data_IF_372343691299
#
_entry.id   IF_372343691299
#
_cell.length_a   1.000
_cell.length_b   1.000
_cell.length_c   1.000
_cell.angle_alpha   90.00
_cell.angle_beta   90.00
_cell.angle_gamma   90.00
#
_symmetry.space_group_name_H-M   'P 1'
#
loop_
_entity.id
_entity.type
_entity.pdbx_description
1 polymer ?
#
# COMPACT_ATOMS: atom_id res chain seq x y z
N UNK A 1 13.67 -12.24 -1.66
CA UNK A 1 14.53 -13.36 -2.12
C UNK A 1 16.03 -13.13 -2.34
N UNK A 2 15.92 -13.23 -4.11
CA UNK A 2 16.93 -12.25 -4.37
C UNK A 2 16.73 -10.91 -4.09
N UNK A 3 15.18 -10.49 -3.26
CA UNK A 3 14.58 -9.13 -3.78
C UNK A 3 14.60 -7.57 -3.29
N UNK A 4 15.81 -7.49 -3.48
CA UNK A 4 16.02 -6.13 -3.39
C UNK A 4 17.29 -6.04 -4.35
N UNK A 5 17.66 -7.08 -4.83
CA UNK A 5 19.17 -7.27 -5.78
C UNK A 5 20.13 -5.96 -6.03
N UNK A 6 18.96 -4.94 -6.43
CA UNK A 6 19.36 -3.61 -6.97
C UNK A 6 18.86 -2.53 -5.79
N UNK A 7 17.83 -2.58 -4.93
CA UNK A 7 17.07 -1.99 -4.90
C UNK A 7 16.27 -0.54 -5.78
N UNK A 8 17.19 -0.50 -6.76
CA UNK A 8 17.26 1.04 -7.63
C UNK A 8 18.37 0.60 -8.52
N UNK A 9 18.98 -0.58 -8.35
CA UNK A 9 20.29 -1.07 -8.73
C UNK A 9 21.56 -0.17 -8.66
N UNK A 10 21.55 0.27 -6.90
CA UNK A 10 22.55 0.74 -6.51
C UNK A 10 23.26 -0.52 -6.09
N UNK A 11 24.61 -0.54 -6.11
CA UNK A 11 25.52 -1.40 -5.80
C UNK A 11 25.56 -1.39 -4.12
N UNK A 12 25.79 -2.39 -3.75
CA UNK A 12 26.29 -2.49 -1.86
C UNK A 12 26.75 -1.49 -1.44
N UNK A 13 27.93 -0.99 -2.39
CA UNK A 13 28.70 0.26 -1.53
C UNK A 13 28.03 1.63 -2.06
N UNK A 14 27.38 1.42 -2.70
CA UNK A 14 26.15 2.73 -3.11
C UNK A 14 24.99 3.14 -1.45
N UNK A 15 24.72 1.36 -1.23
CA UNK A 15 23.88 1.58 -0.25
C UNK A 15 24.25 1.86 1.43
N UNK A 16 25.81 1.28 1.05
CA UNK A 16 26.68 1.46 2.51
C UNK A 16 27.37 3.20 2.65
N UNK A 17 27.57 3.98 1.29
CA UNK A 17 27.83 5.43 1.55
C UNK A 17 26.63 6.39 1.60
N UNK A 18 25.28 5.65 1.26
CA UNK A 18 23.97 6.39 1.24
C UNK A 18 23.62 6.29 2.84
N UNK A 19 24.15 4.98 3.97
CA UNK A 19 23.58 4.90 5.06
C UNK A 19 24.68 5.89 5.91
N UNK A 20 26.13 5.74 5.46
CA UNK A 20 27.14 6.33 6.34
C UNK A 20 26.81 8.00 6.49
N UNK A 21 26.16 8.47 5.51
CA UNK A 21 26.18 9.97 5.11
C UNK A 21 24.58 10.31 5.82
N UNK A 22 23.70 9.07 6.07
CA UNK A 22 22.53 9.62 6.98
C UNK A 22 21.68 9.68 6.03
N UNK A 23 21.62 9.24 5.10
CA UNK A 23 20.80 9.27 3.92
C UNK A 23 20.00 8.03 3.90
N UNK A 24 20.34 7.05 4.07
CA UNK A 24 19.63 5.71 3.84
C UNK A 24 19.55 4.70 5.20
N UNK A 25 18.49 4.33 5.62
CA UNK A 25 18.66 3.59 6.96
C UNK A 25 17.36 2.33 6.78
N UNK A 26 17.90 1.28 6.75
CA UNK A 26 17.26 -0.03 6.55
C UNK A 26 16.74 -0.47 8.29
N UNK A 27 15.18 -0.67 8.30
CA UNK A 27 15.26 -1.32 9.46
C UNK A 27 13.99 -2.39 9.59
N UNK A 28 14.17 -3.62 10.29
CA UNK A 28 13.23 -4.41 10.40
C UNK A 28 11.97 -4.27 11.57
N UNK A 29 10.99 -4.80 11.11
CA UNK A 29 9.61 -4.04 12.47
C UNK A 29 8.83 -5.36 11.81
N UNK A 30 8.62 -5.98 13.70
CA UNK A 30 7.40 -6.77 13.71
C UNK A 30 6.47 -6.39 13.35
N UNK A 31 4.89 -7.52 13.47
CA UNK A 31 3.81 -7.25 13.66
C UNK A 31 2.92 -6.17 14.21
N UNK A 32 2.37 -5.36 13.97
CA UNK A 32 1.79 -4.18 14.33
C UNK A 32 2.84 -3.14 15.46
N UNK A 33 3.73 -2.94 14.70
CA UNK A 33 4.85 -1.72 14.76
C UNK A 33 4.45 -0.74 13.88
N UNK A 34 4.71 0.48 14.65
CA UNK A 34 4.52 1.54 13.68
C UNK A 34 5.70 1.85 12.88
N UNK A 35 5.44 1.99 11.77
CA UNK A 35 6.64 2.30 10.82
C UNK A 35 6.71 4.22 10.11
N UNK A 36 6.13 4.37 10.40
CA UNK A 36 6.14 6.18 10.52
C UNK A 36 4.50 7.02 11.33
N UNK A 37 4.60 7.95 12.00
CA UNK A 37 3.51 8.48 12.66
C UNK A 37 3.78 10.17 12.13
N UNK A 38 2.49 10.74 12.63
CA UNK A 38 1.64 11.93 12.02
C UNK A 38 3.13 13.15 12.81
N UNK A 39 3.51 12.69 13.58
CA UNK A 39 4.55 13.29 14.15
C UNK A 39 6.12 13.73 13.55
N UNK A 40 6.38 12.35 12.88
CA UNK A 40 7.59 11.89 12.58
C UNK A 40 8.25 13.19 11.31
N UNK A 41 9.54 13.51 11.11
CA UNK A 41 10.02 14.18 9.99
C UNK A 41 9.16 14.00 9.17
N UNK A 42 8.63 15.07 8.55
CA UNK A 42 8.47 15.10 6.95
C UNK A 42 9.36 14.73 5.74
N UNK A 43 10.60 14.99 5.77
CA UNK A 43 11.84 14.74 4.63
C UNK A 43 12.09 13.31 4.88
N UNK A 44 11.57 12.27 5.68
CA UNK A 44 11.66 10.64 4.95
C UNK A 44 10.90 10.68 4.65
N UNK A 45 11.09 9.14 3.29
CA UNK A 45 10.48 8.50 2.61
C UNK A 45 10.72 7.07 2.97
N UNK A 46 9.54 6.38 3.75
CA UNK A 46 9.74 4.56 3.56
C UNK A 46 9.19 4.17 2.49
N UNK A 47 10.01 3.13 1.89
CA UNK A 47 9.54 2.13 0.90
C UNK A 47 9.65 0.52 1.28
N UNK A 48 8.87 -0.08 0.97
CA UNK A 48 8.61 -1.52 1.80
C UNK A 48 9.42 -2.33 0.29
N UNK A 49 10.68 -3.21 1.48
CA UNK A 49 11.30 -4.25 1.00
C UNK A 49 10.66 -5.56 0.88
N UNK A 50 10.25 -5.65 2.02
CA UNK A 50 9.35 -6.96 2.75
C UNK A 50 8.29 -7.09 3.20
N UNK A 51 7.51 -7.91 3.53
CA UNK A 51 6.06 -7.21 4.46
C UNK A 51 5.13 -7.15 3.74
N UNK A 52 3.92 -6.59 4.50
CA UNK A 52 3.08 -5.33 4.29
C UNK A 52 2.59 -4.38 5.41
N UNK A 53 2.29 -2.91 4.90
CA UNK A 53 1.72 -2.26 5.88
C UNK A 53 0.48 -1.48 5.26
N UNK A 54 -0.09 -1.02 6.67
CA UNK A 54 -1.17 0.09 6.19
C UNK A 54 -0.89 1.27 6.62
N UNK A 55 -1.35 2.21 5.78
CA UNK A 55 -1.57 3.73 6.40
C UNK A 55 -2.80 3.68 6.68
N UNK A 56 -3.21 3.72 8.53
CA UNK A 56 -4.31 3.57 9.44
C UNK A 56 -4.27 5.09 9.73
N UNK A 57 -5.61 5.17 10.06
CA UNK A 57 -5.79 6.62 10.54
C UNK A 57 -7.27 5.92 11.42
N UNK A 58 -7.60 6.63 13.01
CA UNK A 58 -8.57 6.02 14.04
C UNK A 58 -8.67 7.28 14.49
N UNK A 59 -10.34 7.78 14.32
CA UNK A 59 -10.54 8.80 14.78
C UNK A 59 -10.76 8.93 16.74
N UNK A 60 -11.28 9.99 17.19
CA UNK A 60 -11.57 9.78 18.50
C UNK A 60 -12.39 8.89 18.98
N UNK A 61 -13.51 8.55 18.32
CA UNK A 61 -14.26 7.58 18.82
C UNK A 61 -13.91 6.21 18.93
N UNK A 62 -12.54 6.21 18.12
CA UNK A 62 -12.15 4.76 18.13
C UNK A 62 -12.63 3.99 16.43
N UNK A 63 -12.78 4.60 15.88
CA UNK A 63 -13.82 4.34 14.52
C UNK A 63 -11.79 4.62 13.77
N UNK A 64 -11.16 2.86 13.34
CA UNK A 64 -10.46 2.28 12.92
C UNK A 64 -10.98 2.39 10.85
N UNK A 65 -9.49 3.34 9.97
CA UNK A 65 -10.11 2.83 8.46
C UNK A 65 -8.79 2.99 8.04
N UNK A 66 -8.76 2.35 7.28
CA UNK A 66 -6.84 1.72 6.83
C UNK A 66 -7.89 2.73 5.58
N UNK A 67 -6.47 3.97 5.20
CA UNK A 67 -6.51 4.82 3.96
C UNK A 67 -5.69 4.23 2.72
N UNK A 68 -4.36 3.73 2.88
CA UNK A 68 -3.43 2.94 1.98
C UNK A 68 -3.00 1.82 2.25
N UNK A 69 -2.80 0.67 1.82
CA UNK A 69 -2.07 -0.28 2.15
C UNK A 69 -0.66 -0.34 0.99
N UNK A 70 0.37 -0.76 1.67
CA UNK A 70 1.78 -1.12 1.08
C UNK A 70 2.49 -2.23 0.94
N UNK A 71 2.84 -2.85 -0.31
CA UNK A 71 3.25 -4.15 -0.53
C UNK A 71 4.77 -3.66 -0.95
N UNK A 72 5.86 -4.72 -1.50
CA UNK A 72 7.01 -4.42 -1.72
C UNK A 72 7.32 -3.56 -3.24
N UNK A 73 7.88 -2.67 -2.73
CA UNK A 73 8.21 -1.29 -3.74
C UNK A 73 7.56 -0.05 -3.62
N UNK A 74 6.41 -0.33 -2.98
CA UNK A 74 5.71 0.59 -2.69
C UNK A 74 5.93 1.73 -1.54
N UNK A 75 5.55 3.29 -1.73
CA UNK A 75 6.51 4.17 -0.94
C UNK A 75 5.21 4.50 -0.15
N UNK A 76 5.71 5.51 0.97
CA UNK A 76 4.43 6.45 2.04
C UNK A 76 5.74 7.21 2.23
N UNK A 77 5.18 8.25 2.79
CA UNK A 77 5.89 9.32 3.36
C UNK A 77 4.62 10.36 4.20
N UNK A 78 5.55 10.79 5.31
CA UNK A 78 4.64 11.86 6.34
C UNK A 78 3.56 12.81 5.76
N UNK A 79 4.68 13.22 4.23
CA UNK A 79 4.03 14.46 3.33
C UNK A 79 2.41 14.37 2.92
N UNK A 80 2.27 12.65 3.00
CA UNK A 80 0.89 12.18 2.40
C UNK A 80 -0.23 11.98 3.28
N UNK A 81 0.06 12.20 4.17
CA UNK A 81 -1.07 11.94 5.60
C UNK A 81 -2.31 12.41 5.74
N UNK A 82 -3.16 12.48 5.83
CA UNK A 82 -4.37 13.36 5.84
C UNK A 82 -4.30 14.30 6.90
N UNK A 83 -4.53 15.25 7.05
CA UNK A 83 -4.82 16.29 8.22
C UNK A 83 -6.27 15.67 8.89
N UNK A 84 -6.31 14.87 10.07
CA UNK A 84 -7.48 14.60 10.53
C UNK A 84 -7.33 14.75 11.76
N UNK A 85 -8.20 14.52 12.78
CA UNK A 85 -8.72 14.46 14.12
C UNK A 85 -8.72 13.61 14.45
N UNK A 86 -7.49 12.96 15.14
CA UNK A 86 -6.73 11.91 15.29
C UNK A 86 -5.61 11.37 15.21
N UNK A 87 -5.66 10.14 15.36
CA UNK A 87 -3.78 9.54 15.01
C UNK A 87 -3.90 8.63 13.18
N UNK A 88 -3.11 9.59 12.85
CA UNK A 88 -2.30 8.58 11.54
C UNK A 88 -1.13 8.17 11.55
N UNK A 89 -1.22 6.84 11.14
CA UNK A 89 0.25 6.19 11.15
C UNK A 89 0.52 4.92 10.05
N UNK A 90 1.82 4.85 8.95
CA UNK A 90 1.91 3.16 9.19
C UNK A 90 1.90 2.73 9.81
N UNK A 91 1.50 1.86 9.27
CA UNK A 91 1.47 0.20 10.65
C UNK A 91 1.98 -1.04 9.98
N UNK A 92 2.56 -1.60 10.33
CA UNK A 92 3.27 -3.38 9.93
C UNK A 92 1.76 -4.06 10.36
N UNK A 93 1.60 -5.31 9.15
CA UNK A 93 0.63 -6.00 9.18
C UNK A 93 1.40 -7.27 9.27
N UNK A 94 2.62 -7.31 8.90
CA UNK A 94 3.00 -8.64 8.73
C UNK A 94 4.72 -8.33 9.18
N UNK A 95 5.93 -9.51 9.32
CA UNK A 95 7.22 -9.01 9.48
C UNK A 95 7.90 -8.25 7.90
N UNK A 96 7.70 -6.77 8.50
CA UNK A 96 8.21 -5.62 7.24
C UNK A 96 9.72 -5.46 7.35
N UNK A 97 10.70 -4.85 6.21
CA UNK A 97 11.99 -4.51 5.84
C UNK A 97 11.43 -3.80 5.30
N UNK A 98 11.94 -2.20 5.94
CA UNK A 98 11.81 -0.45 5.44
C UNK A 98 12.90 -0.14 5.31
N UNK A 99 13.29 0.69 4.09
CA UNK A 99 14.15 1.19 3.74
C UNK A 99 13.82 2.74 3.85
N UNK A 100 14.30 3.77 4.66
CA UNK A 100 14.36 5.16 4.94
C UNK A 100 14.76 6.06 4.08
N UNK A 101 14.61 6.55 3.44
CA UNK A 101 15.34 7.57 2.76
C UNK A 101 15.21 9.25 3.15
N UNK A 102 15.99 9.60 3.40
CA UNK A 102 15.92 11.20 4.26
C UNK A 102 16.12 12.07 2.21
N UNK A 103 14.72 12.68 2.06
CA UNK A 103 14.85 13.31 0.63
C UNK A 103 15.40 14.42 0.94
N UNK A 104 15.76 15.52 2.15
CA UNK A 104 15.86 16.66 2.86
C UNK A 104 17.98 16.59 1.98
N UNK A 105 18.25 15.72 2.52
CA UNK A 105 19.82 15.05 2.23
C UNK A 105 20.07 14.58 0.89
N UNK A 106 19.08 13.91 0.50
CA UNK A 106 19.62 13.26 -0.79
C UNK A 106 18.84 14.37 -1.88
N UNK A 107 18.64 15.28 -1.54
CA UNK A 107 18.02 16.32 -2.22
C UNK A 107 19.91 17.34 -1.90
N UNK A 108 20.39 18.00 -0.92
CA UNK A 108 21.60 18.61 -0.32
C UNK A 108 22.90 17.62 -1.30
N UNK A 109 22.99 16.83 -1.27
CA UNK A 109 24.37 16.46 -1.20
C UNK A 109 24.18 15.95 -3.00
N UNK A 110 23.34 15.52 -3.30
CA UNK A 110 23.60 14.77 -4.75
C UNK A 110 22.68 15.46 -6.34
N UNK A 111 23.09 17.11 -6.47
CA UNK A 111 23.00 17.18 -7.64
C UNK A 111 23.32 16.78 -8.87
N UNK A 112 24.21 14.92 -8.83
CA UNK A 112 24.65 14.25 -9.67
C UNK A 112 23.77 12.71 -10.12
N UNK A 113 22.82 12.72 -9.20
CA UNK A 113 21.95 11.80 -9.54
C UNK A 113 20.76 11.07 -9.90
N UNK A 114 21.10 10.92 -11.84
CA UNK A 114 20.37 10.77 -12.49
C UNK A 114 19.36 9.88 -12.41
N UNK A 115 19.07 8.56 -11.34
CA UNK A 115 18.31 7.83 -10.99
C UNK A 115 17.23 8.74 -9.78
N UNK A 116 17.78 9.77 -9.34
CA UNK A 116 16.54 10.50 -8.44
C UNK A 116 15.27 11.00 -9.02
N UNK A 117 15.71 11.33 -9.85
CA UNK A 117 14.62 11.62 -10.86
C UNK A 117 13.41 10.62 -11.14
N UNK A 118 13.93 9.44 -12.01
CA UNK A 118 13.23 8.11 -11.86
C UNK A 118 12.83 7.41 -10.46
N UNK A 119 13.62 7.95 -9.44
CA UNK A 119 13.11 7.28 -8.00
C UNK A 119 11.55 8.27 -7.55
N UNK A 120 12.16 9.59 -7.89
CA UNK A 120 10.78 10.25 -7.55
C UNK A 120 9.26 10.33 -8.27
N UNK A 121 9.94 10.25 -9.70
CA UNK A 121 8.95 9.89 -10.64
C UNK A 121 8.09 8.65 -10.29
N UNK A 122 8.31 7.59 -9.98
CA UNK A 122 7.73 6.03 -9.58
C UNK A 122 7.43 6.39 -8.56
N UNK A 123 7.40 6.92 -7.12
CA UNK A 123 7.08 7.43 -5.70
C UNK A 123 5.93 8.15 -6.03
N UNK A 124 5.90 9.08 -7.21
CA UNK A 124 4.91 10.12 -7.35
C UNK A 124 3.76 9.52 -8.25
N UNK A 125 4.29 8.60 -9.43
CA UNK A 125 3.03 7.75 -10.42
C UNK A 125 2.22 7.09 -9.74
N UNK A 126 3.07 5.84 -8.83
CA UNK A 126 2.88 5.01 -8.14
C UNK A 126 1.58 5.22 -7.03
N UNK A 127 2.00 6.50 -6.25
CA UNK A 127 1.13 6.90 -5.25
C UNK A 127 0.10 7.46 -5.40
N UNK A 128 0.13 7.97 -6.95
CA UNK A 128 -0.86 8.65 -7.58
C UNK A 128 -2.11 7.85 -8.25
N UNK A 129 -1.15 6.73 -8.67
CA UNK A 129 -2.34 5.98 -9.55
C UNK A 129 -2.89 4.73 -8.23
N UNK A 130 -2.72 4.88 -6.93
CA UNK A 130 -3.39 3.83 -5.98
C UNK A 130 -4.00 5.02 -5.25
N UNK A 131 -4.24 5.55 -4.87
CA UNK A 131 -5.06 7.28 -5.33
C UNK A 131 -6.54 7.18 -5.64
N UNK A 132 -6.48 7.54 -7.14
CA UNK A 132 -7.30 7.87 -7.85
C UNK A 132 -7.86 6.18 -8.13
N UNK A 133 -7.36 4.93 -8.22
CA UNK A 133 -7.89 3.56 -8.13
C UNK A 133 -8.76 3.63 -6.64
N UNK A 134 -8.33 3.61 -5.54
CA UNK A 134 -9.15 3.96 -4.42
C UNK A 134 -10.21 4.62 -4.30
N UNK A 135 -9.56 6.15 -4.64
CA UNK A 135 -11.00 7.09 -5.01
C UNK A 135 -12.14 6.36 -6.40
N UNK A 136 -11.62 5.95 -7.59
CA UNK A 136 -12.84 5.26 -8.72
C UNK A 136 -13.43 4.08 -7.56
N UNK A 137 -12.65 3.64 -6.83
CA UNK A 137 -13.66 2.17 -6.16
C UNK A 137 -14.92 2.84 -5.23
N UNK A 138 -14.10 4.07 -4.36
CA UNK A 138 -14.56 4.76 -3.05
C UNK A 138 -15.83 5.43 -3.54
N UNK A 139 -16.18 5.74 -5.11
CA UNK A 139 -16.81 6.14 -5.51
C UNK A 139 -17.82 5.79 -6.47
N UNK A 140 -17.75 4.36 -6.40
CA UNK A 140 -19.20 3.71 -6.84
C UNK A 140 -20.53 3.46 -6.05
N UNK A 141 -21.23 3.23 -6.69
CA UNK A 141 -22.54 3.60 -5.93
C UNK A 141 -23.02 2.96 -5.19
N UNK A 142 -22.59 1.45 -5.52
CA UNK A 142 -23.43 0.23 -4.91
C UNK A 142 -22.04 -0.49 -4.13
N UNK A 143 -22.41 -1.38 -3.14
CA UNK A 143 -21.23 -2.17 -2.62
C UNK A 143 -20.70 -3.53 -3.80
N UNK A 144 -21.70 -3.70 -4.85
CA UNK A 144 -21.22 -5.00 -5.91
C UNK A 144 -20.36 -4.05 -6.76
N UNK A 145 -20.63 -2.59 -7.35
CA UNK A 145 -19.72 -2.18 -7.54
C UNK A 145 -18.87 -1.73 -7.53
N UNK A 146 -18.35 -1.51 -5.90
CA UNK A 146 -17.11 -1.31 -5.51
C UNK A 146 -16.33 -2.37 -4.92
N UNK A 147 -17.05 -3.94 -4.81
CA UNK A 147 -16.38 -5.10 -5.36
C UNK A 147 -15.69 -5.27 -6.39
N UNK A 148 -16.31 -5.44 -7.21
CA UNK A 148 -16.35 -5.15 -8.68
C UNK A 148 -14.91 -4.52 -9.60
N UNK A 149 -14.83 -3.09 -8.92
CA UNK A 149 -14.01 -2.12 -9.39
C UNK A 149 -12.66 -2.95 -8.80
N UNK A 150 -12.76 -2.98 -7.30
CA UNK A 150 -11.56 -3.06 -6.73
C UNK A 150 -10.90 -4.50 -7.00
N UNK A 151 -11.73 -5.22 -7.69
CA UNK A 151 -11.21 -7.34 -7.78
C UNK A 151 -10.89 -7.04 -9.30
N UNK A 152 -11.40 -5.85 -10.13
CA UNK A 152 -10.79 -5.64 -11.27
C UNK A 152 -9.36 -5.49 -11.54
N UNK A 153 -8.98 -4.01 -10.75
CA UNK A 153 -7.99 -3.33 -10.18
C UNK A 153 -6.93 -4.55 -9.68
N UNK A 154 -7.52 -5.23 -8.68
CA UNK A 154 -6.16 -7.13 -8.40
C UNK A 154 -6.48 -7.71 -9.30
N UNK A 155 -7.06 -8.06 -10.24
CA UNK A 155 -6.74 -9.14 -11.15
C UNK A 155 -5.98 -8.58 -12.30
N UNK A 156 -6.15 -7.16 -12.67
CA UNK A 156 -4.70 -6.77 -13.65
C UNK A 156 -3.37 -6.69 -13.08
N UNK A 157 -3.41 -5.93 -11.58
CA UNK A 157 -2.22 -6.26 -10.97
C UNK A 157 -1.46 -7.13 -10.99
N UNK A 158 -2.15 -8.47 -10.61
CA UNK A 158 -1.52 -9.71 -9.76
C UNK A 158 -1.36 -10.37 -10.72
N UNK A 159 -2.24 -10.58 -12.26
CA UNK A 159 -2.80 -11.80 -13.14
C UNK A 159 -3.86 -11.98 -13.25
N UNK A 160 -4.66 -12.54 -13.98
CA UNK A 160 -5.96 -12.89 -14.66
C UNK A 160 -5.89 -14.52 -14.15
N UNK A 161 -5.31 -15.25 -13.52
CA UNK A 161 -5.07 -16.80 -13.28
C UNK A 161 -5.79 -16.43 -11.80
N UNK A 162 -6.54 -15.82 -11.23
CA UNK A 162 -7.42 -15.24 -10.00
C UNK A 162 -6.29 -14.50 -9.23
N UNK A 163 -6.42 -13.38 -8.08
CA UNK A 163 -5.93 -12.59 -7.23
C UNK A 163 -6.10 -13.17 -5.87
N UNK A 164 -5.04 -12.97 -4.95
CA UNK A 164 -4.96 -13.04 -3.83
C UNK A 164 -5.57 -11.51 -2.94
N UNK A 165 -6.50 -11.30 -2.21
CA UNK A 165 -6.18 -9.81 -1.19
C UNK A 165 -5.34 -9.57 -0.25
N UNK A 166 -4.53 -8.55 -0.39
CA UNK A 166 -3.96 -8.02 -0.02
C UNK A 166 -3.62 -8.62 1.58
N UNK A 167 -5.23 -8.89 2.24
CA UNK A 167 -5.31 -8.63 3.81
C UNK A 167 -6.17 -9.64 4.06
N UNK A 168 -7.03 -9.08 5.23
CA UNK A 168 -8.29 -9.89 5.43
C UNK A 168 -10.03 -9.51 5.05
N UNK A 169 -10.11 -10.04 4.86
CA UNK A 169 -11.78 -9.62 4.73
C UNK A 169 -12.24 -8.22 5.94
N UNK A 170 -12.30 -8.78 6.67
CA UNK A 170 -11.84 -7.26 7.60
C UNK A 170 -11.30 -6.00 7.88
N UNK A 171 -9.86 -6.34 7.44
CA UNK A 171 -9.25 -5.16 6.90
C UNK A 171 -9.94 -4.63 5.41
N UNK A 172 -10.27 -5.32 4.68
CA UNK A 172 -11.18 -5.13 2.88
C UNK A 172 -12.52 -4.22 3.26
N UNK A 173 -13.25 -4.36 4.63
CA UNK A 173 -14.30 -3.93 5.13
C UNK A 173 -13.94 -2.26 5.44
N UNK A 174 -12.42 -2.39 6.29
CA UNK A 174 -11.88 -0.97 6.93
C UNK A 174 -11.85 -0.22 4.98
N UNK A 175 -10.80 -0.62 4.21
CA UNK A 175 -10.34 -0.61 3.35
C UNK A 175 -10.96 0.43 2.39
N UNK A 176 -12.40 -0.44 2.29
CA UNK A 176 -13.29 -0.10 1.11
C UNK A 176 -14.50 0.51 1.96
N UNK A 177 -14.57 1.42 3.18
CA UNK A 177 -15.50 1.68 3.67
C UNK A 177 -17.05 1.46 3.80
N UNK A 178 -16.95 -0.04 4.26
CA UNK A 178 -17.89 -0.67 4.19
C UNK A 178 -18.08 -1.68 5.26
N UNK A 179 -19.74 -1.77 5.35
CA UNK A 179 -20.07 -3.00 6.36
C UNK A 179 -19.52 -3.93 6.18
N UNK A 180 -18.89 -4.47 7.33
CA UNK A 180 -18.14 -6.03 6.84
C UNK A 180 -19.66 -6.80 6.67
N UNK A 181 -20.45 -7.21 7.25
CA UNK A 181 -21.66 -8.29 7.23
C UNK A 181 -22.15 -7.99 6.20
N UNK A 182 -22.76 -7.04 5.84
CA UNK A 182 -23.20 -6.58 4.07
C UNK A 182 -22.03 -7.15 2.87
N UNK A 183 -20.70 -6.33 3.10
CA UNK A 183 -19.76 -6.28 2.45
C UNK A 183 -19.87 -8.61 2.01
N UNK A 184 -19.53 -9.55 3.65
CA UNK A 184 -20.05 -10.63 3.27
C UNK A 184 -21.07 -11.17 2.41
N UNK A 185 -22.13 -10.96 3.11
CA UNK A 185 -23.50 -11.03 2.17
C UNK A 185 -23.82 -11.54 0.63
N UNK A 186 -22.49 -9.64 0.10
CA UNK A 186 -22.86 -9.41 -1.31
C UNK A 186 -22.23 -10.59 -1.89
N UNK A 187 -20.50 -11.15 -1.04
CA UNK A 187 -19.85 -11.67 -1.80
C UNK A 187 -20.49 -13.36 -1.94
N UNK A 188 -21.26 -13.26 -1.29
CA UNK A 188 -22.43 -14.45 -0.99
C UNK A 188 -22.98 -14.59 -2.64
N UNK A 189 -23.57 -13.48 -2.65
CA UNK A 189 -24.45 -13.53 -3.64
C UNK A 189 -24.25 -13.36 -5.10
N UNK A 190 -22.87 -12.89 -4.89
CA UNK A 190 -22.10 -12.40 -6.14
C UNK A 190 -21.22 -13.81 -6.31
N UNK A 191 -21.24 -15.01 -6.00
CA UNK A 191 -20.19 -16.34 -5.92
C UNK A 191 -22.14 -17.33 -6.41
N UNK A 192 -22.94 -17.08 -5.83
CA UNK A 192 -24.39 -17.88 -6.18
C UNK A 192 -24.79 -17.55 -7.61
N UNK A 193 -24.65 -16.38 -7.91
CA UNK A 193 -24.85 -15.81 -9.15
C UNK A 193 -23.87 -16.20 -10.65
N UNK A 194 -22.72 -16.86 -10.17
CA UNK A 194 -21.09 -17.28 -10.97
C UNK A 194 -20.49 -15.90 -11.15
N UNK A 195 -20.74 -14.75 -10.21
CA UNK A 195 -19.73 -13.43 -10.85
C UNK A 195 -18.86 -13.74 -10.74
N UNK A 196 -18.35 -14.47 -9.46
CA UNK A 196 -16.81 -14.60 -8.29
C UNK A 196 -17.06 -16.26 -8.23
N UNK A 197 -15.48 -16.36 -8.36
CA UNK A 197 -15.42 -17.99 -7.45
C UNK A 197 -14.26 -17.44 -6.48
N UNK A 198 -14.85 -18.66 -5.33
CA UNK A 198 -12.96 -18.55 -4.42
C UNK A 198 -12.63 -20.06 -3.56
N UNK A 199 -11.51 -19.63 -3.57
CA UNK A 199 -10.79 -20.47 -2.83
C UNK A 199 -9.79 -19.95 -1.70
N UNK A 200 -10.33 -20.21 -0.33
CA UNK A 200 -9.18 -19.74 0.44
C UNK A 200 -9.51 -17.93 0.17
N UNK A 201 -8.20 -17.53 -0.30
CA UNK A 201 -7.63 -16.00 -0.04
C UNK A 201 -8.01 -15.88 -1.39
N UNK A 202 -7.71 -16.41 -2.03
CA UNK A 202 -7.90 -16.23 -4.02
C UNK A 202 -9.36 -16.30 -4.25
N UNK A 203 -9.58 -15.07 -5.54
CA UNK A 203 -10.44 -15.09 -6.09
C UNK A 203 -10.10 -15.08 -7.23
N UNK A 204 -11.09 -15.33 -8.42
CA UNK A 204 -11.26 -15.75 -9.49
C UNK A 204 -12.40 -14.28 -10.16
N UNK A 205 -12.07 -13.64 -11.22
CA UNK A 205 -13.32 -12.66 -11.88
C UNK A 205 -14.00 -13.26 -12.99
N UNK A 206 -15.46 -14.27 -13.30
CA UNK A 206 -15.79 -14.15 -14.29
C UNK A 206 -16.13 -13.62 -15.71
N UNK A 207 -15.02 -12.68 -15.91
CA UNK A 207 -14.88 -11.49 -16.79
C UNK A 207 -16.16 -11.29 -18.07
N UNK A 208 -16.47 -12.36 -18.46
CA UNK A 208 -17.63 -13.09 -19.33
C UNK A 208 -18.75 -12.26 -18.94
N UNK A 209 -19.38 -12.36 -17.67
CA UNK A 209 -20.26 -12.50 -17.41
C UNK A 209 -20.36 -10.47 -16.27
N UNK A 210 -19.53 -10.03 -16.60
CA UNK A 210 -19.83 -8.66 -15.78
C UNK A 210 -19.27 -7.30 -17.29
N UNK A 211 -19.79 -8.20 -18.49
CA UNK A 211 -20.15 -7.00 -19.35
C UNK A 211 -21.59 -6.80 -19.56
#
# INVERSE_FOLDING_TARGET
MEQFIGFWDLTKEQQERLAADGMLNIRTFGKRQVLMNQDDDADNVGVMLSGTAFLESMNQEGQRRILDYYEPKESFTRKCFPDVEGVCYVISRSSCQVAFLNDRKLSSAYKKYEKRGQLLEEILMGTQKRALMHTDVLGQKTLRQKLITYFQFLNRRKGRDGFSLPFSYTDCADYLFVDRSAMMRELGRMKEEGLIRTEGKKIWLEEKKLR
#
